data_IF_326508698435
#
_entry.id   IF_326508698435
#
_cell.length_a   1.000
_cell.length_b   1.000
_cell.length_c   1.000
_cell.angle_alpha   90.00
_cell.angle_beta   90.00
_cell.angle_gamma   90.00
#
_symmetry.space_group_name_H-M   'P 1'
#
loop_
_entity.id
_entity.type
_entity.pdbx_description
1 polymer ?
#
# COMPACT_ATOMS: atom_id res chain seq x y z
N UNK A 1 -9.38 -13.43 -22.22
CA UNK A 1 -8.75 -12.27 -21.65
C UNK A 1 -8.87 -11.91 -20.31
N UNK A 2 -10.50 -11.93 -19.67
CA UNK A 2 -10.58 -11.27 -18.32
C UNK A 2 -9.67 -12.39 -17.08
N UNK A 3 -9.51 -13.15 -17.61
CA UNK A 3 -8.96 -14.10 -16.53
C UNK A 3 -7.40 -14.20 -15.90
N UNK A 4 -6.56 -13.90 -17.59
CA UNK A 4 -5.19 -13.18 -17.37
C UNK A 4 -5.22 -11.83 -17.05
N UNK A 5 -6.29 -10.41 -17.18
CA UNK A 5 -6.21 -9.59 -16.79
C UNK A 5 -6.07 -9.42 -14.90
N UNK A 6 -7.61 -10.43 -14.54
CA UNK A 6 -7.01 -10.51 -12.81
C UNK A 6 -6.18 -11.08 -12.51
N UNK A 7 -5.00 -12.15 -13.24
CA UNK A 7 -3.79 -12.47 -12.60
C UNK A 7 -2.79 -11.04 -12.66
N UNK A 8 -2.94 -10.53 -13.85
CA UNK A 8 -2.12 -9.35 -13.77
C UNK A 8 -2.45 -8.23 -12.69
N UNK A 9 -3.40 -8.02 -12.52
CA UNK A 9 -3.51 -7.37 -11.29
C UNK A 9 -3.56 -7.66 -10.20
N UNK A 10 -3.83 -9.05 -9.85
CA UNK A 10 -3.27 -9.49 -8.68
C UNK A 10 -1.63 -9.49 -8.24
N UNK A 11 -0.56 -9.35 -9.69
CA UNK A 11 0.56 -9.26 -9.85
C UNK A 11 1.04 -7.99 -9.42
N UNK A 12 0.47 -7.04 -9.63
CA UNK A 12 -0.22 -5.51 -9.60
C UNK A 12 -0.20 -5.55 -8.07
N UNK A 13 -0.91 -5.49 -7.11
CA UNK A 13 -1.29 -5.69 -6.25
C UNK A 13 -0.07 -6.57 -5.35
N UNK A 14 0.61 -7.57 -5.78
CA UNK A 14 1.71 -8.66 -4.79
C UNK A 14 3.17 -7.27 -5.07
N UNK A 15 3.27 -6.96 -6.37
CA UNK A 15 4.31 -6.00 -6.65
C UNK A 15 4.17 -4.63 -5.61
N UNK A 16 3.18 -4.30 -4.88
CA UNK A 16 3.30 -3.46 -3.82
C UNK A 16 3.75 -3.51 -2.87
N UNK A 17 3.43 -4.59 -1.93
CA UNK A 17 3.34 -5.53 -1.02
C UNK A 17 5.15 -5.48 -1.31
N UNK A 18 5.60 -6.23 -2.18
CA UNK A 18 7.26 -6.31 -2.63
C UNK A 18 7.97 -4.74 -2.46
N UNK A 19 7.22 -4.23 -3.13
CA UNK A 19 8.12 -2.83 -2.67
C UNK A 19 8.07 -2.06 -1.23
N UNK A 20 7.48 -2.42 -0.50
CA UNK A 20 7.10 -1.78 0.50
C UNK A 20 8.23 -2.61 1.71
N UNK A 21 7.92 -4.09 1.35
CA UNK A 21 8.68 -5.26 2.37
C UNK A 21 9.97 -4.91 2.29
N UNK A 22 10.86 -4.86 1.08
CA UNK A 22 12.08 -4.52 0.47
C UNK A 22 12.52 -2.92 0.52
N UNK A 23 11.74 -1.89 0.86
CA UNK A 23 12.60 -1.08 1.12
C UNK A 23 12.14 0.30 0.08
N UNK A 24 11.66 -0.83 -1.69
CA UNK A 24 12.36 -0.21 -2.44
C UNK A 24 11.06 0.86 -3.31
N UNK A 25 10.79 2.04 -2.85
CA UNK A 25 9.91 2.79 -2.83
C UNK A 25 9.69 3.21 -4.31
N UNK A 26 10.44 3.28 -5.09
CA UNK A 26 10.75 3.72 -6.28
C UNK A 26 9.93 2.68 -7.01
N UNK A 27 10.10 1.33 -6.84
CA UNK A 27 9.17 0.65 -7.89
C UNK A 27 7.86 0.67 -7.32
N UNK A 28 7.31 1.58 -6.76
CA UNK A 28 5.78 1.94 -6.77
C UNK A 28 5.50 2.57 -8.27
N UNK A 29 6.14 3.08 -8.71
CA UNK A 29 6.22 3.56 -10.32
C UNK A 29 5.20 2.54 -11.31
N UNK A 30 6.17 1.81 -10.62
CA UNK A 30 5.50 0.59 -11.95
C UNK A 30 3.95 -0.57 -11.33
N UNK A 31 3.55 0.12 -10.04
CA UNK A 31 2.53 -0.11 -9.70
C UNK A 31 1.53 0.45 -9.70
N UNK A 32 1.85 2.00 -9.66
CA UNK A 32 0.75 2.80 -9.58
C UNK A 32 0.62 3.76 -11.02
N UNK A 33 0.05 4.81 -11.65
CA UNK A 33 0.40 5.80 -12.87
C UNK A 33 1.11 6.89 -11.93
N UNK A 34 1.69 7.93 -12.89
CA UNK A 34 2.69 8.65 -12.10
C UNK A 34 1.62 9.91 -11.24
N UNK A 35 0.26 9.93 -11.26
CA UNK A 35 -0.64 11.03 -11.42
C UNK A 35 -1.30 10.03 -10.12
N UNK A 36 -0.74 9.15 -9.80
CA UNK A 36 -2.23 8.16 -8.75
C UNK A 36 -2.08 8.90 -7.35
N UNK A 37 -3.54 8.73 -7.02
CA UNK A 37 -3.89 9.15 -5.70
C UNK A 37 -3.97 7.97 -4.61
N UNK A 38 -3.56 8.39 -3.56
CA UNK A 38 -3.30 7.82 -2.07
C UNK A 38 -4.09 7.84 -0.88
N UNK A 39 -4.92 7.55 -0.51
CA UNK A 39 -5.51 7.81 1.21
C UNK A 39 -5.02 6.49 2.13
N UNK A 40 -4.15 7.55 2.82
CA UNK A 40 -3.58 6.47 4.08
C UNK A 40 -4.21 7.12 5.29
N UNK A 41 -4.93 7.95 5.23
CA UNK A 41 -5.68 9.03 6.49
C UNK A 41 -5.55 8.17 7.69
N UNK A 42 -6.20 7.12 7.55
CA UNK A 42 -6.99 5.92 8.42
C UNK A 42 -5.92 5.28 9.17
N UNK A 43 -4.61 5.28 8.47
CA UNK A 43 -3.28 4.92 9.37
C UNK A 43 -2.55 6.03 9.76
N UNK A 44 -2.68 7.45 9.92
CA UNK A 44 -1.86 8.64 10.08
C UNK A 44 -1.27 8.90 8.89
N UNK A 45 -1.25 8.54 7.69
CA UNK A 45 -0.58 8.76 6.62
C UNK A 45 -1.14 9.72 5.84
N UNK A 46 -0.48 10.56 5.06
CA UNK A 46 -1.55 11.62 3.97
C UNK A 46 -2.74 10.75 2.74
N UNK A 47 -3.19 12.29 2.42
CA UNK A 47 -4.15 11.47 1.23
C UNK A 47 -3.30 12.86 0.21
N UNK A 48 -2.33 12.14 -0.53
CA UNK A 48 -1.37 12.76 -1.73
C UNK A 48 -1.30 12.14 -2.84
N UNK A 49 -0.51 12.83 -4.09
CA UNK A 49 -0.25 11.97 -5.10
C UNK A 49 1.01 11.10 -4.87
N UNK A 50 1.72 10.45 -6.05
CA UNK A 50 2.53 9.18 -5.91
C UNK A 50 4.22 9.48 -5.18
N UNK A 51 4.59 10.70 -5.97
CA UNK A 51 5.63 10.91 -5.44
C UNK A 51 5.66 11.33 -4.28
N UNK A 52 4.49 12.60 -3.46
CA UNK A 52 4.83 12.66 -2.10
C UNK A 52 4.47 11.63 -1.27
N UNK A 53 3.95 10.69 -1.81
CA UNK A 53 3.69 9.29 -0.74
C UNK A 53 4.62 8.44 -0.71
N UNK A 54 5.57 8.76 -1.63
CA UNK A 54 7.02 7.91 -1.90
C UNK A 54 7.93 8.59 -0.95
N UNK A 55 7.55 9.88 -0.44
CA UNK A 55 8.53 10.45 0.25
C UNK A 55 8.14 10.19 1.79
N UNK A 56 7.06 9.91 1.66
CA UNK A 56 6.34 9.95 3.35
C UNK A 56 6.80 8.27 3.47
N UNK A 57 6.40 7.39 2.59
CA UNK A 57 6.61 5.95 2.48
C UNK A 57 8.49 5.44 3.37
N UNK A 58 9.47 6.87 2.59
CA UNK A 58 10.52 6.58 2.79
C UNK A 58 10.80 6.57 3.72
N UNK A 59 10.49 7.93 4.35
CA UNK A 59 10.92 8.57 6.08
C UNK A 59 10.30 7.66 6.84
N UNK A 60 8.76 7.39 6.96
CA UNK A 60 8.15 6.50 8.11
C UNK A 60 8.47 5.06 7.83
N UNK A 61 8.72 4.62 7.06
CA UNK A 61 9.11 2.82 6.95
C UNK A 61 10.27 2.67 6.84
N UNK A 62 11.21 3.58 7.20
CA UNK A 62 12.65 4.14 6.98
C UNK A 62 13.50 2.99 9.04
N UNK A 63 12.55 3.32 9.50
CA UNK A 63 12.64 3.25 11.31
C UNK A 63 12.29 1.62 11.31
N UNK A 64 12.06 1.15 10.50
CA UNK A 64 11.70 -0.40 11.19
C UNK A 64 12.21 -1.52 10.34
N UNK A 65 12.89 -2.23 11.00
CA UNK A 65 14.04 -3.47 10.64
C UNK A 65 13.24 -4.83 9.84
N UNK A 66 11.91 -5.01 10.04
CA UNK A 66 11.05 -5.49 9.89
C UNK A 66 9.82 -5.38 8.93
N UNK A 67 9.07 -5.47 7.96
CA UNK A 67 8.29 -5.13 7.42
C UNK A 67 7.73 -6.34 6.57
N UNK A 68 6.44 -6.89 6.89
CA UNK A 68 5.84 -8.22 6.03
C UNK A 68 4.23 -7.56 5.46
N UNK A 69 3.87 -7.33 4.47
CA UNK A 69 2.33 -7.29 3.98
C UNK A 69 1.94 -8.51 3.11
N UNK A 70 0.75 -9.29 3.47
CA UNK A 70 -0.30 -9.99 2.99
C UNK A 70 -1.15 -9.27 2.74
N UNK A 71 -0.90 -9.57 1.53
CA UNK A 71 -2.61 -9.28 0.53
C UNK A 71 -2.91 -10.58 0.02
N UNK A 72 -4.75 -10.24 0.50
CA UNK A 72 -5.89 -11.34 0.39
C UNK A 72 -6.55 -10.84 0.13
N UNK A 73 -7.88 -12.13 -0.48
CA UNK A 73 -9.24 -12.21 -0.36
C UNK A 73 -9.28 -11.01 -2.00
N UNK A 74 -8.66 -11.28 -2.84
CA UNK A 74 -8.83 -10.21 -4.00
C UNK A 74 -9.80 -10.67 -4.32
N UNK A 75 -10.76 -9.25 -4.67
CA UNK A 75 -11.93 -8.99 -5.62
C UNK A 75 -11.77 -7.85 -6.47
N UNK A 76 -11.55 -8.60 -8.55
CA UNK A 76 -11.50 -7.51 -9.44
C UNK A 76 -13.18 -7.44 -9.92
N UNK A 77 -12.73 -6.10 -10.42
CA UNK A 77 -14.19 -5.74 -11.38
C UNK A 77 -13.82 -5.46 -12.18
N UNK A 78 -14.48 -5.24 -13.22
CA UNK A 78 -14.45 -4.70 -14.42
C UNK A 78 -15.34 -3.59 -15.23
N UNK A 79 -14.90 -2.64 -15.47
CA UNK A 79 -15.73 -2.06 -16.25
C UNK A 79 -16.54 -2.40 -16.91
N UNK A 80 -18.42 -2.60 -16.85
CA UNK A 80 -18.65 -3.11 -18.47
C UNK A 80 -18.87 -2.25 -19.19
N UNK A 81 -18.70 -0.93 -19.63
CA UNK A 81 -18.94 0.19 -20.51
C UNK A 81 -17.12 0.24 -21.18
N UNK A 82 -16.35 -0.01 -20.05
CA UNK A 82 -14.33 0.15 -20.76
C UNK A 82 -14.04 -0.84 -20.00
N UNK A 83 -13.48 -1.91 -21.21
CA UNK A 83 -12.39 -2.51 -20.66
C UNK A 83 -11.27 -2.26 -20.40
N UNK A 84 -10.79 -0.90 -20.19
CA UNK A 84 -10.19 -0.57 -19.93
C UNK A 84 -9.26 -0.07 -18.52
N UNK A 85 -10.42 -0.25 -17.86
CA UNK A 85 -11.23 0.31 -16.32
C UNK A 85 -11.44 -1.12 -15.37
N UNK A 86 -10.94 -0.69 -14.60
CA UNK A 86 -10.85 -1.57 -13.20
C UNK A 86 -10.82 -1.58 -11.92
N UNK A 87 -11.83 -1.70 -11.02
CA UNK A 87 -11.63 -2.08 -9.56
C UNK A 87 -11.09 -3.04 -9.01
N UNK A 88 -10.46 -3.06 -7.45
CA UNK A 88 -9.79 -4.03 -6.97
C UNK A 88 -9.95 -3.71 -5.99
N UNK A 89 -10.76 -4.59 -4.55
CA UNK A 89 -10.56 -4.88 -2.77
C UNK A 89 -9.51 -5.31 -2.67
N UNK A 90 -8.75 -5.61 -1.81
CA UNK A 90 -8.05 -6.41 -1.06
C UNK A 90 -7.93 -6.58 0.28
N UNK A 91 -7.77 -7.55 1.05
CA UNK A 91 -7.65 -7.16 2.47
C UNK A 91 -5.85 -7.48 2.51
N UNK A 92 -5.57 -6.49 3.29
CA UNK A 92 -3.68 -6.42 4.06
C UNK A 92 -3.90 -6.71 5.18
N UNK A 93 -2.75 -7.32 5.42
CA UNK A 93 -2.73 -7.71 6.91
C UNK A 93 -0.89 -7.17 7.03
N UNK A 94 -0.62 -6.49 7.78
CA UNK A 94 1.18 -5.85 7.88
C UNK A 94 1.49 -6.25 8.94
N UNK A 95 2.57 -6.38 9.14
CA UNK A 95 3.23 -6.33 10.13
C UNK A 95 4.68 -5.57 10.43
N UNK A 96 5.07 -5.10 11.39
CA UNK A 96 5.98 -3.95 11.55
C UNK A 96 6.80 -4.69 12.77
N UNK A 97 8.22 -4.21 12.42
CA UNK A 97 8.76 -4.63 13.43
C UNK A 97 10.26 -3.61 13.75
N UNK A 98 10.54 -2.78 15.42
CA UNK A 98 11.53 -2.13 15.23
C UNK A 98 11.82 -2.21 16.23
N UNK A 99 13.11 -1.36 16.34
CA UNK A 99 13.86 -1.45 17.46
C UNK A 99 13.64 -0.61 18.84
N UNK A 100 13.64 -1.05 19.98
CA UNK A 100 13.45 -0.12 20.96
C UNK A 100 14.45 -0.21 22.39
N UNK A 101 15.23 0.14 23.20
CA UNK A 101 15.71 -0.28 23.83
C UNK A 101 16.53 -1.79 23.44
N UNK A 102 17.00 -1.81 22.21
CA UNK A 102 17.79 -3.16 21.92
C UNK A 102 17.03 -4.22 21.93
N UNK A 103 15.56 -4.01 22.12
CA UNK A 103 14.57 -5.51 21.99
C UNK A 103 13.69 -4.79 20.35
N UNK A 104 13.07 -6.14 20.11
CA UNK A 104 12.67 -6.21 18.90
C UNK A 104 11.24 -5.81 19.30
N UNK A 105 10.44 -4.60 18.74
CA UNK A 105 9.17 -4.94 18.96
C UNK A 105 7.75 -4.77 18.19
N UNK A 106 6.92 -5.27 17.95
CA UNK A 106 5.85 -5.69 16.84
C UNK A 106 4.26 -4.96 16.64
N UNK A 107 4.00 -4.47 15.62
CA UNK A 107 2.25 -4.09 15.62
C UNK A 107 2.16 -4.54 14.59
N UNK A 108 0.88 -5.10 14.26
CA UNK A 108 0.20 -5.84 13.13
C UNK A 108 -0.98 -4.62 12.97
N UNK A 109 -1.17 -4.45 11.65
CA UNK A 109 -3.27 -3.68 11.27
C UNK A 109 -3.41 -4.40 10.31
N UNK A 110 -4.53 -4.64 10.05
CA UNK A 110 -5.43 -5.41 9.85
C UNK A 110 -6.46 -4.47 8.97
N UNK A 111 -6.19 -4.26 7.63
CA UNK A 111 -6.82 -3.68 6.91
C UNK A 111 -7.54 -4.16 5.45
N UNK A 112 -8.32 -2.74 4.58
CA UNK A 112 -9.00 -3.34 3.43
C UNK A 112 -8.30 -2.13 1.94
N UNK A 113 -7.81 -2.55 0.76
CA UNK A 113 -7.41 -1.28 -0.11
C UNK A 113 -8.44 -1.48 -1.04
N UNK A 114 -9.20 -0.47 -1.76
CA UNK A 114 -9.65 -0.26 -2.93
C UNK A 114 -8.90 0.97 -3.40
N UNK A 115 -8.71 -0.17 -4.84
CA UNK A 115 -7.93 0.25 -5.86
C UNK A 115 -9.08 0.80 -6.92
N UNK A 116 -8.63 1.74 -7.59
CA UNK A 116 -9.18 1.83 -9.18
C UNK A 116 -8.03 1.82 -9.92
N UNK A 117 -8.09 0.78 -11.03
CA UNK A 117 -6.93 0.72 -11.89
C UNK A 117 -7.65 0.79 -13.37
N UNK A 118 -6.22 1.20 -14.02
CA UNK A 118 -6.57 1.41 -15.40
C UNK A 118 -5.31 0.50 -16.44
N UNK A 119 -6.01 0.03 -18.02
CA UNK A 119 -4.84 -0.99 -18.30
C UNK A 119 -4.34 -0.13 -19.60
N UNK A 120 -2.75 0.10 -19.12
CA UNK A 120 -1.85 0.81 -20.14
C UNK A 120 -1.30 -0.12 -21.08
N UNK A 121 -0.35 0.36 -21.93
CA UNK A 121 0.39 -0.27 -23.10
C UNK A 121 1.56 -1.14 -21.80
N UNK A 122 1.72 -0.78 -20.95
CA UNK A 122 3.09 -1.98 -19.97
C UNK A 122 1.99 -2.54 -19.03
N UNK A 123 1.09 -2.77 -19.21
CA UNK A 123 0.17 -3.24 -18.28
C UNK A 123 -0.89 -2.74 -17.12
N UNK A 124 -1.60 -3.49 -16.44
CA UNK A 124 -2.43 -2.68 -15.48
C UNK A 124 -1.45 -1.65 -14.35
N UNK A 125 -2.73 -0.43 -14.01
CA UNK A 125 -1.51 0.42 -12.89
C UNK A 125 -3.08 0.99 -12.21
N UNK A 126 -2.71 0.93 -10.99
CA UNK A 126 -3.68 1.67 -10.28
C UNK A 126 -3.37 3.13 -10.11
N UNK A 127 -4.47 3.82 -10.36
CA UNK A 127 -4.72 5.28 -10.41
C UNK A 127 -5.31 5.83 -9.32
N UNK A 128 -5.79 5.13 -8.29
CA UNK A 128 -6.34 5.72 -6.89
C UNK A 128 -6.39 4.14 -5.48
N UNK A 129 -5.68 4.52 -4.78
CA UNK A 129 -5.44 3.37 -3.55
C UNK A 129 -6.45 4.12 -2.13
N UNK A 130 -7.69 3.73 -2.06
CA UNK A 130 -7.90 4.09 -0.58
C UNK A 130 -7.81 3.20 0.76
N UNK A 131 -6.90 3.12 2.07
CA UNK A 131 -6.27 2.09 2.93
C UNK A 131 -7.53 2.24 4.54
N UNK A 132 -8.28 1.37 4.22
CA UNK A 132 -9.58 1.28 5.33
C UNK A 132 -8.58 0.73 6.25
N UNK A 133 -8.42 1.08 7.71
CA UNK A 133 -8.19 0.39 9.23
C UNK A 133 -9.23 -0.30 9.32
N UNK A 134 -9.34 -1.80 9.85
CA UNK A 134 -9.93 -2.23 10.69
C UNK A 134 -9.71 -2.54 11.94
N UNK A 135 -8.15 -2.71 12.37
CA UNK A 135 -8.03 -3.14 13.89
C UNK A 135 -6.73 -2.52 13.77
N UNK A 136 -5.82 -2.13 14.97
CA UNK A 136 -4.30 -2.20 14.92
C UNK A 136 -4.13 -3.05 16.06
N UNK A 137 -3.19 -3.91 16.23
CA UNK A 137 -2.08 -4.34 17.80
C UNK A 137 -1.45 -4.00 17.23
N UNK A 138 -0.73 -4.62 19.37
CA UNK A 138 0.97 -4.48 19.39
C UNK A 138 1.41 -3.00 19.83
N UNK A 139 2.30 -3.49 19.80
CA UNK A 139 3.56 -1.87 20.31
C UNK A 139 3.87 -0.93 19.09
N UNK A 140 2.81 -0.57 19.17
CA UNK A 140 2.82 0.79 18.04
C UNK A 140 3.83 2.15 18.43
N UNK A 141 4.61 2.11 17.55
CA UNK A 141 5.89 3.27 18.45
C UNK A 141 4.94 5.10 18.96
N UNK A 142 5.29 5.51 19.58
CA UNK A 142 4.97 7.01 19.77
C UNK A 142 5.35 7.95 18.44
N UNK A 143 5.04 8.41 18.16
CA UNK A 143 5.79 9.48 17.12
C UNK A 143 5.94 10.20 18.19
N UNK A 144 7.29 10.54 17.99
CA UNK A 144 8.35 11.52 18.80
C UNK A 144 7.31 12.66 19.13
N UNK A 145 7.47 13.28 19.83
CA UNK A 145 7.08 14.43 20.54
C UNK A 145 6.96 15.60 19.90
N UNK A 146 6.73 16.55 19.21
CA UNK A 146 7.22 17.88 18.44
C UNK A 146 8.26 18.05 19.64
N UNK A 147 9.45 18.50 18.59
CA UNK A 147 10.39 19.13 19.33
C UNK A 147 9.87 20.43 20.13
N UNK A 148 10.36 20.54 21.56
CA UNK A 148 9.65 21.70 21.98
C UNK A 148 10.14 23.21 21.45
N UNK A 149 9.72 23.82 20.74
CA UNK A 149 10.64 25.12 20.21
C UNK A 149 10.86 26.14 21.17
#
# INVERSE_FOLDING_TARGET
MRAFDTLAIHERLFAYSDAIDQQRFEQLAHVFTADAQLDFRQTGGPCCALPEMQVFLGEELSRYRRLQHFISNVRVRFDDDDTELATARSYVLAQHGYLHEGRMRFFQLGGEYDDKLVRRPEGWRITSRVLHLRWLEGDVPRSPAPAAS
#
